data_IF_708089337633
#
_entry.id   IF_708089337633
#
_cell.length_a   1.000
_cell.length_b   1.000
_cell.length_c   1.000
_cell.angle_alpha   90.00
_cell.angle_beta   90.00
_cell.angle_gamma   90.00
#
_symmetry.space_group_name_H-M   'P 1'
#
loop_
_entity.id
_entity.type
_entity.pdbx_description
1 polymer ?
#
# COMPACT_ATOMS: atom_id res chain seq x y z
N UNK A 1 21.01 -46.50 23.11
CA UNK A 1 21.01 -46.00 21.80
C UNK A 1 20.49 -45.02 22.15
N UNK A 2 20.86 -44.00 21.62
CA UNK A 2 20.27 -42.26 21.37
C UNK A 2 20.32 -42.08 19.87
N UNK A 3 18.92 -41.89 19.61
CA UNK A 3 18.38 -41.53 18.49
C UNK A 3 18.58 -40.10 18.37
N UNK A 4 19.72 -39.72 17.70
CA UNK A 4 20.07 -38.18 17.49
C UNK A 4 18.65 -38.44 16.36
N UNK A 5 17.80 -37.44 16.26
CA UNK A 5 16.90 -37.02 15.62
C UNK A 5 17.50 -35.64 15.03
N UNK A 6 18.37 -36.23 13.67
CA UNK A 6 18.47 -35.13 12.53
C UNK A 6 17.16 -33.72 12.22
N UNK A 7 16.66 -33.00 12.87
CA UNK A 7 16.19 -32.05 12.42
C UNK A 7 16.75 -31.70 11.16
N UNK A 8 16.34 -31.92 10.07
CA UNK A 8 16.41 -31.04 8.70
C UNK A 8 15.56 -29.84 8.87
N UNK A 9 16.42 -29.06 8.74
CA UNK A 9 16.12 -27.57 8.96
C UNK A 9 15.71 -27.72 7.35
N UNK A 10 14.68 -27.94 6.93
CA UNK A 10 14.64 -27.79 5.14
C UNK A 10 14.52 -26.73 5.22
N UNK A 11 15.64 -25.74 4.52
CA UNK A 11 15.41 -24.57 4.60
C UNK A 11 14.90 -24.18 2.99
N UNK A 12 13.09 -23.55 3.38
CA UNK A 12 12.26 -23.52 2.17
C UNK A 12 12.95 -22.33 1.71
N UNK A 13 12.78 -23.08 -0.07
CA UNK A 13 13.90 -22.24 -1.17
C UNK A 13 13.12 -20.83 -1.15
N UNK A 14 13.55 -20.25 -1.24
CA UNK A 14 12.82 -18.72 -1.71
C UNK A 14 12.27 -18.74 -3.06
N UNK A 15 10.94 -18.69 -3.31
CA UNK A 15 10.83 -18.88 -4.70
C UNK A 15 10.59 -17.41 -5.64
N UNK A 16 11.39 -17.89 -6.81
CA UNK A 16 12.04 -16.39 -7.71
C UNK A 16 10.50 -15.57 -7.40
N UNK A 17 9.37 -15.70 -7.72
CA UNK A 17 8.01 -14.81 -7.80
C UNK A 17 7.83 -14.12 -6.43
N UNK A 18 8.75 -14.27 -5.26
CA UNK A 18 8.56 -13.08 -4.20
C UNK A 18 9.28 -12.07 -4.56
N UNK A 19 10.49 -12.06 -5.52
CA UNK A 19 11.71 -11.30 -5.32
C UNK A 19 10.35 -10.19 -7.09
N UNK A 20 10.58 -10.65 -7.86
CA UNK A 20 9.20 -10.33 -9.11
C UNK A 20 8.43 -9.67 -7.93
N UNK A 21 7.60 -10.12 -7.34
CA UNK A 21 6.63 -9.76 -6.63
C UNK A 21 6.47 -8.44 -5.82
N UNK A 22 7.76 -8.87 -4.98
CA UNK A 22 8.41 -7.62 -4.20
C UNK A 22 8.58 -6.36 -4.52
N UNK A 23 9.65 -6.61 -6.05
CA UNK A 23 10.34 -5.15 -6.96
C UNK A 23 8.92 -4.82 -7.13
N UNK A 24 7.95 -5.33 -7.80
CA UNK A 24 6.67 -4.68 -8.26
C UNK A 24 5.85 -3.73 -7.18
N UNK A 25 5.38 -4.40 -6.45
CA UNK A 25 5.26 -3.92 -4.92
C UNK A 25 6.36 -2.33 -4.55
N UNK A 26 7.30 -2.51 -4.31
CA UNK A 26 8.21 -1.33 -4.46
C UNK A 26 7.51 -0.25 -4.98
N UNK A 27 8.20 -0.82 -6.46
CA UNK A 27 8.28 0.36 -7.76
C UNK A 27 6.78 1.32 -7.62
N UNK A 28 5.47 0.14 -7.44
CA UNK A 28 4.31 0.77 -7.41
C UNK A 28 4.14 1.59 -6.18
N UNK A 29 4.59 1.27 -5.06
CA UNK A 29 4.08 2.20 -3.95
C UNK A 29 4.81 3.10 -3.84
N UNK A 30 6.28 3.13 -4.20
CA UNK A 30 6.95 4.05 -4.28
C UNK A 30 6.33 5.13 -5.21
N UNK A 31 5.86 5.23 -6.34
CA UNK A 31 5.15 6.12 -6.86
C UNK A 31 3.95 6.95 -5.80
N UNK A 32 3.48 5.85 -4.93
CA UNK A 32 2.48 6.93 -3.89
C UNK A 32 3.20 7.46 -3.02
N UNK A 33 4.80 7.01 -2.57
CA UNK A 33 5.15 8.42 -1.67
C UNK A 33 5.62 9.22 -2.43
N UNK A 34 5.87 9.15 -3.82
CA UNK A 34 6.59 9.98 -4.24
C UNK A 34 5.20 11.02 -4.39
N UNK A 35 3.98 10.74 -4.96
CA UNK A 35 2.77 11.64 -5.46
C UNK A 35 2.79 12.04 -3.90
N UNK A 36 2.69 11.24 -2.65
CA UNK A 36 2.72 11.88 -1.33
C UNK A 36 3.01 13.14 -0.86
N UNK A 37 4.48 13.12 -0.99
CA UNK A 37 5.60 13.61 -0.75
C UNK A 37 5.33 15.12 -1.31
N UNK A 38 5.33 14.89 -3.03
CA UNK A 38 5.74 16.05 -3.56
C UNK A 38 3.80 17.07 -3.51
N UNK A 39 2.74 16.04 -3.22
CA UNK A 39 1.62 16.79 -2.67
C UNK A 39 1.46 18.07 -1.88
N UNK A 40 2.23 17.01 -0.27
CA UNK A 40 3.01 18.13 1.10
C UNK A 40 3.94 19.15 0.33
N UNK A 41 4.83 19.80 -0.57
CA UNK A 41 5.86 20.03 -0.49
C UNK A 41 5.31 21.10 -1.17
N UNK A 42 4.88 20.90 -2.15
CA UNK A 42 4.49 21.76 -3.61
C UNK A 42 2.98 22.21 -3.55
N UNK A 43 2.02 21.39 -2.86
CA UNK A 43 0.39 21.35 -2.71
C UNK A 43 -0.01 21.48 -4.15
N UNK A 44 -0.70 22.69 -4.68
CA UNK A 44 -1.91 22.84 -5.83
C UNK A 44 -0.88 23.10 -6.56
N UNK A 45 0.18 23.62 -6.90
CA UNK A 45 1.50 23.11 -7.53
C UNK A 45 1.31 22.21 -8.29
N UNK A 46 2.16 21.14 -7.25
CA UNK A 46 1.65 19.60 -8.17
C UNK A 46 0.72 19.12 -8.26
N UNK A 47 -0.13 19.31 -7.85
CA UNK A 47 -1.93 18.67 -8.34
C UNK A 47 -1.83 19.38 -9.14
N UNK A 48 -2.00 20.36 -9.46
CA UNK A 48 -1.87 20.93 -11.40
C UNK A 48 -1.42 20.54 -12.34
N UNK A 49 0.05 20.40 -12.02
CA UNK A 49 1.04 19.58 -13.03
C UNK A 49 0.82 18.48 -13.10
N UNK A 50 0.25 17.43 -12.42
CA UNK A 50 -0.46 15.91 -12.61
C UNK A 50 -1.83 16.03 -13.50
N UNK A 51 -2.79 17.32 -13.50
CA UNK A 51 -3.76 16.94 -14.38
C UNK A 51 -4.92 17.40 -13.42
N UNK A 52 -4.88 17.65 -11.89
CA UNK A 52 -5.69 17.77 -11.12
C UNK A 52 -6.82 18.89 -11.08
N UNK A 53 -7.89 18.54 -11.23
CA UNK A 53 -8.91 20.13 -11.97
C UNK A 53 -8.80 20.81 -10.01
N UNK A 54 -9.47 21.95 -10.58
CA UNK A 54 -9.83 23.14 -8.96
C UNK A 54 -10.20 22.48 -8.07
N UNK A 55 -11.33 21.89 -8.15
CA UNK A 55 -12.34 20.92 -7.18
C UNK A 55 -11.62 19.86 -6.85
N UNK A 56 -10.58 18.96 -7.73
CA UNK A 56 -9.96 18.03 -6.80
C UNK A 56 -8.91 18.52 -5.96
N UNK A 57 -8.17 19.50 -6.23
CA UNK A 57 -7.21 20.11 -5.48
C UNK A 57 -7.83 20.99 -4.59
N UNK A 58 -8.87 21.38 -3.82
CA UNK A 58 -9.78 21.87 -3.14
C UNK A 58 -9.95 20.98 -2.21
N UNK A 59 -10.47 19.79 -2.63
CA UNK A 59 -10.97 18.35 -1.80
C UNK A 59 -9.97 18.14 -1.01
N UNK A 60 -8.52 18.31 -1.50
CA UNK A 60 -7.04 17.64 -0.78
C UNK A 60 -6.70 18.72 0.11
N UNK A 61 -6.77 19.74 -0.44
CA UNK A 61 -6.74 21.31 0.45
C UNK A 61 -7.31 21.25 1.65
N UNK A 62 -8.91 20.87 1.82
CA UNK A 62 -10.01 21.40 2.79
C UNK A 62 -9.84 20.32 3.53
N UNK A 63 -8.92 19.36 3.28
CA UNK A 63 -8.62 17.60 4.32
C UNK A 63 -8.40 18.10 5.27
N UNK A 64 -8.73 16.97 6.42
CA UNK A 64 -8.42 17.66 8.14
C UNK A 64 -7.23 16.96 8.09
N UNK A 65 -6.59 17.37 9.31
CA UNK A 65 -5.07 16.81 9.45
C UNK A 65 -5.56 15.29 10.03
N UNK A 66 -6.03 15.05 10.43
CA UNK A 66 -6.01 13.43 10.76
C UNK A 66 -6.29 12.67 9.66
N UNK A 67 -7.21 12.92 8.73
CA UNK A 67 -7.31 12.66 7.13
C UNK A 67 -5.62 12.60 6.48
N UNK A 68 -5.01 13.53 6.69
CA UNK A 68 -3.52 13.50 6.15
C UNK A 68 -2.67 12.24 6.89
N UNK A 69 -2.99 11.87 8.53
CA UNK A 69 -2.05 11.11 8.66
C UNK A 69 -3.23 9.65 8.59
N UNK A 70 -4.12 9.73 8.28
CA UNK A 70 -4.40 8.22 7.37
C UNK A 70 -4.38 8.10 6.25
N UNK A 71 -3.87 9.29 5.26
CA UNK A 71 -3.07 9.23 4.23
C UNK A 71 -1.66 8.88 3.78
N UNK A 72 -1.09 9.21 4.89
CA UNK A 72 0.22 9.11 5.47
C UNK A 72 0.47 7.46 5.88
N UNK A 73 -0.54 6.91 6.77
CA UNK A 73 -0.14 5.81 7.23
C UNK A 73 -0.38 4.32 5.86
N UNK A 74 -1.51 5.12 4.74
CA UNK A 74 -1.54 3.94 3.98
C UNK A 74 -0.27 3.93 2.85
N UNK A 75 -0.11 5.20 2.71
CA UNK A 75 0.75 5.27 1.40
C UNK A 75 2.66 4.78 2.36
N UNK A 76 2.91 5.30 3.58
CA UNK A 76 4.34 4.89 4.14
C UNK A 76 4.00 2.94 4.42
N UNK A 77 2.84 2.98 4.89
CA UNK A 77 2.60 1.40 5.16
C UNK A 77 2.63 0.72 4.10
N UNK A 78 2.13 1.20 2.60
CA UNK A 78 2.13 -0.17 1.86
C UNK A 78 3.97 -0.25 1.10
N UNK A 79 4.66 0.70 1.18
CA UNK A 79 6.16 0.92 1.08
C UNK A 79 6.69 0.15 1.67
N UNK A 80 6.54 0.15 3.31
CA UNK A 80 6.99 -0.66 4.35
C UNK A 80 6.58 -2.05 3.95
N UNK A 81 5.63 -2.54 3.79
CA UNK A 81 4.78 -3.72 3.69
C UNK A 81 6.09 -4.13 2.42
N UNK A 82 5.91 -3.33 1.35
CA UNK A 82 6.92 -3.94 0.24
C UNK A 82 8.47 -4.31 0.03
N UNK A 83 9.05 -3.46 1.30
CA UNK A 83 10.27 -3.53 1.91
C UNK A 83 9.94 -4.99 2.72
N UNK A 84 9.15 -4.87 3.45
CA UNK A 84 9.44 -6.40 4.85
C UNK A 84 9.23 -8.08 3.70
N UNK A 85 8.49 -7.55 2.39
CA UNK A 85 8.09 -8.70 1.73
C UNK A 85 9.54 -8.99 1.60
N UNK A 86 10.52 -8.13 1.02
CA UNK A 86 11.52 -8.27 0.01
C UNK A 86 12.66 -8.77 1.21
N UNK A 87 12.52 -8.64 2.23
CA UNK A 87 13.45 -8.98 3.35
C UNK A 87 12.94 -10.04 4.09
N UNK A 88 11.80 -10.86 3.28
CA UNK A 88 11.04 -11.87 3.88
C UNK A 88 10.79 -11.90 5.54
N UNK A 89 10.14 -10.96 6.01
CA UNK A 89 9.62 -10.96 6.74
C UNK A 89 7.83 -10.74 7.11
N UNK A 90 7.91 -11.92 7.82
CA UNK A 90 6.11 -12.05 8.07
C UNK A 90 5.36 -10.69 8.40
N UNK A 91 5.88 -9.88 8.87
CA UNK A 91 5.19 -8.06 8.99
C UNK A 91 4.62 -7.39 8.25
N UNK A 92 5.16 -8.24 7.04
CA UNK A 92 4.66 -7.88 5.55
C UNK A 92 3.18 -7.75 5.52
N UNK A 93 2.20 -9.18 6.05
CA UNK A 93 0.91 -8.97 6.07
C UNK A 93 0.19 -8.22 6.87
N UNK A 94 0.73 -7.86 8.23
CA UNK A 94 0.01 -6.88 8.70
C UNK A 94 0.36 -5.32 8.35
N UNK A 95 1.28 -5.23 7.83
CA UNK A 95 1.39 -3.72 7.65
C UNK A 95 0.85 -3.46 6.28
N UNK A 96 0.67 -4.37 5.28
CA UNK A 96 -0.21 -4.39 4.08
C UNK A 96 -1.64 -4.07 4.62
N UNK A 97 -1.72 -4.82 5.49
CA UNK A 97 -3.26 -5.14 6.32
C UNK A 97 -3.71 -3.67 6.58
N UNK A 98 -2.73 -3.03 7.44
CA UNK A 98 -2.84 -1.54 8.39
C UNK A 98 -3.23 -0.51 7.02
N UNK A 99 -2.28 -0.76 6.27
CA UNK A 99 -2.18 0.44 4.95
C UNK A 99 -3.38 0.21 4.08
N UNK A 100 -4.41 -1.18 3.47
CA UNK A 100 -5.17 -1.51 2.94
C UNK A 100 -6.28 -0.48 3.77
N UNK A 101 -6.13 -0.83 4.84
CA UNK A 101 -7.33 -0.17 6.09
C UNK A 101 -7.40 1.37 6.06
N UNK A 102 -6.22 1.85 6.06
CA UNK A 102 -6.02 3.52 5.85
C UNK A 102 -6.54 3.51 4.66
N UNK A 103 -6.08 3.10 3.67
CA UNK A 103 -7.27 3.39 2.29
C UNK A 103 -8.47 3.67 1.97
N UNK A 104 -9.41 2.25 2.87
CA UNK A 104 -10.34 2.62 2.91
C UNK A 104 -10.96 3.31 3.73
N UNK A 105 -10.06 4.07 4.78
CA UNK A 105 -10.68 4.83 5.51
C UNK A 105 -10.97 6.06 4.91
N UNK A 106 -9.68 6.23 3.40
CA UNK A 106 -9.87 7.32 2.73
C UNK A 106 -11.06 7.84 2.20
N UNK A 107 -11.37 6.12 1.44
CA UNK A 107 -12.40 6.29 0.18
C UNK A 107 -13.76 6.72 0.90
N UNK A 108 -13.88 5.68 2.24
CA UNK A 108 -14.82 5.96 3.04
C UNK A 108 -15.12 7.77 3.23
N UNK A 109 -14.08 8.50 3.30
CA UNK A 109 -14.04 10.03 3.30
C UNK A 109 -14.44 10.52 2.25
N UNK A 110 -13.86 10.22 1.19
CA UNK A 110 -13.99 10.60 -0.13
C UNK A 110 -15.08 10.81 -0.76
N UNK A 111 -15.72 9.38 -0.52
CA UNK A 111 -17.32 9.12 -1.37
C UNK A 111 -18.11 8.60 -0.48
N UNK A 112 -18.31 8.95 0.75
CA UNK A 112 -19.60 8.79 1.66
C UNK A 112 -19.55 9.92 2.70
N UNK A 113 -18.74 10.41 3.26
CA UNK A 113 -18.50 11.30 4.36
C UNK A 113 -18.44 12.73 3.77
N UNK A 114 -17.62 13.09 2.38
CA UNK A 114 -18.00 14.24 1.73
C UNK A 114 -18.58 14.40 0.28
N UNK A 115 -18.86 15.08 -0.14
CA UNK A 115 -18.99 15.24 -1.59
C UNK A 115 -17.86 14.34 -3.00
N UNK A 116 -16.85 14.01 -2.56
CA UNK A 116 -15.68 13.96 -2.80
C UNK A 116 -15.89 13.05 -4.10
N UNK A 117 -16.80 12.00 -3.86
CA UNK A 117 -17.46 10.91 -5.36
C UNK A 117 -18.15 12.04 -6.47
N UNK A 118 -18.45 13.13 -6.24
CA UNK A 118 -18.86 13.89 -7.91
C UNK A 118 -17.69 14.60 -8.00
N UNK A 119 -16.73 15.33 -7.14
CA UNK A 119 -15.26 15.87 -7.66
C UNK A 119 -14.21 14.87 -8.46
N UNK A 120 -14.04 14.02 -7.51
CA UNK A 120 -13.17 12.81 -8.25
C UNK A 120 -13.43 12.41 -9.73
N UNK A 121 -14.32 11.84 -9.86
CA UNK A 121 -14.54 11.21 -11.38
C UNK A 121 -14.41 9.76 -11.77
N UNK A 122 -14.63 9.19 -12.63
CA UNK A 122 -14.47 8.22 -13.38
C UNK A 122 -12.69 7.68 -13.16
N UNK A 123 -11.97 8.26 -13.56
CA UNK A 123 -10.54 8.05 -13.31
C UNK A 123 -9.90 7.87 -12.16
N UNK A 124 -10.05 8.55 -11.34
CA UNK A 124 -9.75 8.62 -9.83
C UNK A 124 -10.69 7.46 -8.95
N UNK A 125 -11.61 6.69 -9.38
CA UNK A 125 -12.44 5.87 -8.82
C UNK A 125 -11.76 4.62 -9.62
N UNK A 126 -11.38 4.59 -10.77
CA UNK A 126 -10.56 3.34 -11.40
C UNK A 126 -9.35 3.13 -10.36
N UNK A 127 -8.62 4.20 -10.42
CA UNK A 127 -7.31 4.57 -9.98
C UNK A 127 -7.38 3.79 -8.30
N UNK A 128 -8.60 4.23 -7.75
CA UNK A 128 -8.72 3.68 -6.55
C UNK A 128 -9.42 2.22 -5.90
N UNK A 129 -9.62 1.85 -6.82
CA UNK A 129 -10.42 0.64 -7.41
C UNK A 129 -8.69 -0.38 -7.58
N UNK A 130 -8.13 -0.08 -8.76
CA UNK A 130 -6.71 -0.73 -8.66
C UNK A 130 -5.56 -0.98 -7.70
N UNK A 131 -6.09 0.50 -6.77
CA UNK A 131 -4.91 0.28 -5.57
C UNK A 131 -5.60 -0.41 -4.61
N UNK A 132 -6.93 -0.72 -4.54
CA UNK A 132 -7.81 -1.25 -3.67
C UNK A 132 -7.22 -3.06 -3.79
N UNK A 133 -7.31 -3.30 -5.22
CA UNK A 133 -7.01 -4.47 -6.06
C UNK A 133 -5.49 -5.38 -4.99
N UNK A 134 -4.47 -3.94 -5.95
CA UNK A 134 -2.80 -4.14 -5.69
C UNK A 134 -2.59 -5.00 -4.29
N UNK A 135 -3.32 -4.08 -3.53
CA UNK A 135 -2.83 -4.05 -1.51
C UNK A 135 -3.52 -5.47 -1.57
N UNK A 136 -5.05 -5.57 -1.57
CA UNK A 136 -5.39 -7.05 -1.22
C UNK A 136 -4.57 -8.41 -1.75
N UNK A 137 -4.10 -8.20 -3.26
CA UNK A 137 -3.06 -9.10 -3.91
C UNK A 137 -2.05 -9.37 -2.81
N UNK A 138 -1.51 -8.12 -2.48
CA UNK A 138 -0.14 -8.01 -1.54
C UNK A 138 -0.18 -8.81 -0.24
N UNK A 139 -1.70 -8.47 0.54
CA UNK A 139 -1.90 -9.26 1.96
C UNK A 139 -2.39 -10.61 1.50
N UNK A 140 -3.16 -11.20 0.69
CA UNK A 140 -3.16 -12.16 0.42
C UNK A 140 -1.67 -13.21 0.09
N UNK A 141 -0.79 -12.27 -0.80
CA UNK A 141 0.37 -13.54 -1.30
C UNK A 141 1.20 -13.16 -0.11
N UNK A 142 1.56 -12.20 0.87
CA UNK A 142 2.19 -11.87 1.87
C UNK A 142 1.30 -13.06 3.13
N UNK A 143 0.51 -13.59 3.39
CA UNK A 143 -0.32 -14.47 3.84
C UNK A 143 0.14 -15.49 3.72
N UNK A 144 0.01 -15.81 2.01
CA UNK A 144 0.26 -16.86 1.19
C UNK A 144 1.95 -17.56 1.89
N UNK A 145 2.77 -16.49 1.57
CA UNK A 145 4.08 -16.61 1.80
C UNK A 145 4.47 -17.02 3.35
N UNK A 146 3.80 -16.53 4.49
CA UNK A 146 4.06 -16.58 5.63
C UNK A 146 3.85 -18.15 6.09
N UNK A 147 2.64 -18.89 5.44
CA UNK A 147 2.36 -19.91 5.81
C UNK A 147 2.54 -21.18 5.47
N UNK A 148 3.85 -20.59 3.90
CA UNK A 148 4.01 -21.77 3.68
C UNK A 148 6.37 -21.49 4.10
N UNK A 149 6.39 -20.45 5.03
CA UNK A 149 7.22 -20.61 5.63
C UNK A 149 8.22 -19.53 5.13
N UNK A 150 8.35 -19.17 4.03
CA UNK A 150 8.88 -18.11 3.49
C UNK A 150 9.17 -17.03 3.94
N UNK A 151 8.10 -16.32 4.64
CA UNK A 151 8.33 -15.34 5.56
C UNK A 151 8.43 -15.45 6.72
N UNK A 152 9.73 -14.65 7.35
CA UNK A 152 9.64 -15.48 8.99
C UNK A 152 10.12 -14.24 9.69
#
# INVERSE_FOLDING_TARGET
MTEVTMTTDTKMKTPWHLWVVGVIAVLFNAIGVFDFVMSMAQGATYMESVGMTPGQIAHYQEMPAWMTLVWAVGVWGAILGSVLLLLRNKLAFPVFALSLGAFLISLLYTYVLTDGGDVMGGDMAMASAVITFLLSFFIWYSKLMTRRGVLR
#
